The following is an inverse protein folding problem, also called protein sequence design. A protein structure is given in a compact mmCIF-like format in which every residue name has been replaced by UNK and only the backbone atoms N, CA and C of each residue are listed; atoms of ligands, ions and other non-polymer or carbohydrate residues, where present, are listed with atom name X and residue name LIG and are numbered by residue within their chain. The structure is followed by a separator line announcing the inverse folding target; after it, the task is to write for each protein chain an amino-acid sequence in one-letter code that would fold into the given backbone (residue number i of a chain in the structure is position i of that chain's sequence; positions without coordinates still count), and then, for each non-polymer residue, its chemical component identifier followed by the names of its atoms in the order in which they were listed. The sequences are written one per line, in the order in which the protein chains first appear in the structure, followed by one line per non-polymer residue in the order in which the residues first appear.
data_IF_312402420019
#
_entry.id   IF_312402420019
#
_cell.length_a   1.000
_cell.length_b   1.000
_cell.length_c   1.000
_cell.angle_alpha   90.00
_cell.angle_beta   90.00
_cell.angle_gamma   90.00
#
_symmetry.space_group_name_H-M   'P 1'
#
loop_
_entity.id
_entity.type
_entity.pdbx_description
1 polymer ?
#
# COMPACT_ATOMS: atom_id res chain seq x y z
N UNK A 1 17.27 -16.45 14.56
CA UNK A 1 16.16 -16.53 14.93
C UNK A 1 15.96 -15.94 13.38
N UNK A 2 15.04 -16.75 12.61
CA UNK A 2 13.49 -16.48 11.85
C UNK A 2 12.60 -15.84 11.91
N UNK A 3 12.85 -14.89 12.45
CA UNK A 3 11.07 -14.12 12.36
C UNK A 3 10.24 -14.79 11.24
N UNK A 4 9.83 -15.80 10.99
CA UNK A 4 8.63 -16.08 10.17
C UNK A 4 7.55 -15.31 10.05
N UNK A 5 7.42 -14.30 9.19
CA UNK A 5 6.23 -12.97 9.18
C UNK A 5 5.39 -13.80 7.90
N UNK A 6 4.25 -14.87 9.24
CA UNK A 6 3.04 -14.96 8.70
C UNK A 6 2.22 -13.82 8.01
N UNK A 7 1.42 -14.02 7.10
CA UNK A 7 0.66 -13.51 6.66
C UNK A 7 0.46 -13.34 5.32
N UNK A 8 -1.06 -12.98 4.76
CA UNK A 8 -1.23 -12.93 3.00
C UNK A 8 -1.65 -11.02 3.20
N UNK A 9 -1.80 -10.81 2.39
CA UNK A 9 -1.95 -9.51 1.55
C UNK A 9 -3.59 -9.05 1.96
N UNK A 10 -4.54 -10.15 1.82
CA UNK A 10 -5.92 -10.33 2.01
C UNK A 10 -6.03 -10.03 3.66
N UNK A 11 -4.86 -10.30 4.71
CA UNK A 11 -5.42 -10.13 6.06
C UNK A 11 -5.36 -8.49 6.47
N UNK A 12 -3.63 -8.41 5.61
CA UNK A 12 -3.44 -6.47 5.67
C UNK A 12 -4.40 -5.58 5.25
N UNK A 13 -4.96 -5.98 3.73
CA UNK A 13 -6.09 -4.81 3.05
C UNK A 13 -7.60 -5.16 4.53
N UNK A 14 -7.82 -6.76 5.08
CA UNK A 14 -9.12 -6.82 5.71
C UNK A 14 -8.83 -5.65 7.42
N UNK A 15 -7.29 -5.73 7.70
CA UNK A 15 -7.11 -5.00 8.56
C UNK A 15 -6.95 -3.30 8.60
N UNK A 16 -6.30 -3.09 7.64
CA UNK A 16 -6.81 -1.58 7.18
C UNK A 16 -8.79 -1.68 7.11
N UNK A 17 -8.87 -0.22 7.92
CA UNK A 17 -10.40 -0.04 7.91
C UNK A 17 -11.05 0.64 6.79
N UNK A 18 -10.14 0.95 5.86
CA UNK A 18 -10.23 2.02 3.89
C UNK A 18 -10.91 0.51 3.18
N UNK A 19 -11.84 0.31 2.93
CA UNK A 19 -13.37 -0.48 2.31
C UNK A 19 -13.19 0.04 0.76
N UNK A 20 -12.72 1.52 0.85
CA UNK A 20 -12.70 2.24 -0.81
C UNK A 20 -11.75 1.88 -0.99
N UNK A 21 -11.13 2.13 -2.60
CA UNK A 21 -10.09 2.07 -3.25
C UNK A 21 -10.10 2.92 -4.18
N UNK A 22 -9.28 4.03 -4.03
CA UNK A 22 -9.44 5.39 -4.17
C UNK A 22 -8.57 5.22 -5.58
N UNK A 23 -9.21 6.17 -6.85
CA UNK A 23 -8.28 5.72 -8.47
C UNK A 23 -8.88 6.93 -8.75
N UNK A 24 -7.47 7.22 -9.79
CA UNK A 24 -7.58 8.29 -10.52
C UNK A 24 -7.59 7.99 -11.80
N UNK A 25 -8.59 8.54 -13.30
CA UNK A 25 -8.42 8.31 -14.73
C UNK A 25 -6.75 8.79 -15.19
N UNK A 26 -6.35 8.34 -16.13
CA UNK A 26 -5.08 8.73 -16.60
C UNK A 26 -5.11 9.97 -17.26
N UNK A 27 -6.09 10.72 -17.94
CA UNK A 27 -6.56 11.42 -18.90
C UNK A 27 -7.18 13.17 -17.55
N UNK A 28 -7.06 12.78 -16.33
CA UNK A 28 -7.37 13.71 -15.35
C UNK A 28 -6.18 14.36 -15.00
N UNK A 29 -5.96 16.12 -14.73
CA UNK A 29 -4.92 16.61 -14.83
C UNK A 29 -4.44 16.15 -12.94
N UNK A 30 -3.11 16.48 -13.12
CA UNK A 30 -2.28 15.70 -11.91
C UNK A 30 -2.69 16.79 -11.31
N UNK A 31 -3.01 17.79 -10.63
CA UNK A 31 -3.74 18.69 -9.39
C UNK A 31 -4.48 18.21 -9.06
N UNK A 32 -6.21 17.23 -10.15
CA UNK A 32 -6.74 16.68 -9.33
C UNK A 32 -6.31 15.00 -8.64
N UNK A 33 -5.58 14.62 -8.66
CA UNK A 33 -4.57 13.32 -8.22
C UNK A 33 -4.24 13.81 -7.10
N UNK A 34 -3.70 14.92 -7.03
CA UNK A 34 -2.81 15.24 -5.63
C UNK A 34 -4.06 15.97 -4.80
N UNK A 35 -4.75 16.79 -5.07
CA UNK A 35 -6.39 17.21 -4.18
C UNK A 35 -6.95 15.54 -3.77
N UNK A 36 -6.67 14.46 -4.68
CA UNK A 36 -7.53 13.25 -3.98
C UNK A 36 -6.54 12.66 -2.83
N UNK A 37 -5.20 12.54 -3.15
CA UNK A 37 -4.56 12.33 -2.05
C UNK A 37 -4.68 12.93 -1.06
N UNK A 38 -4.52 14.39 -1.20
CA UNK A 38 -4.64 15.00 0.10
C UNK A 38 -6.60 14.75 1.01
N UNK A 39 -7.00 14.94 -0.10
CA UNK A 39 -8.42 14.54 0.72
C UNK A 39 -8.57 13.58 1.48
N UNK A 40 -7.81 12.28 1.03
CA UNK A 40 -8.41 10.90 1.38
C UNK A 40 -6.69 10.38 1.96
N UNK A 41 -5.95 11.03 2.68
CA UNK A 41 -5.14 10.91 3.38
C UNK A 41 -3.70 9.93 2.89
N UNK A 42 -3.78 9.50 1.50
CA UNK A 42 -3.10 8.79 0.48
C UNK A 42 -1.56 9.31 0.16
N UNK A 43 -0.43 8.26 -0.25
CA UNK A 43 0.62 9.26 -0.55
C UNK A 43 0.83 8.73 -2.16
N UNK A 44 -0.31 7.77 -2.54
CA UNK A 44 -0.25 7.38 -4.56
C UNK A 44 -1.74 6.88 -4.31
N UNK A 45 -2.48 6.53 -5.36
CA UNK A 45 -3.49 6.89 -6.47
C UNK A 45 -3.25 5.37 -7.36
N UNK A 46 -3.82 4.34 -7.68
CA UNK A 46 -3.84 3.58 -8.84
C UNK A 46 -4.79 4.66 -10.06
N UNK A 47 -4.23 4.63 -11.01
CA UNK A 47 -4.60 5.09 -12.50
C UNK A 47 -5.40 3.61 -13.17
N UNK A 48 -6.25 4.37 -13.68
CA UNK A 48 -7.51 3.17 -13.76
C UNK A 48 -8.05 3.97 -15.06
N UNK A 49 -8.00 3.10 -15.73
CA UNK A 49 -9.02 3.22 -17.38
C UNK A 49 -10.04 2.57 -17.61
N UNK A 50 -10.95 2.62 -17.74
CA UNK A 50 -12.29 1.22 -18.09
C UNK A 50 -11.89 0.41 -17.22
N UNK A 51 -12.05 0.38 -15.70
CA UNK A 51 -12.11 -0.94 -14.96
C UNK A 51 -10.61 -1.49 -15.12
N UNK A 52 -9.63 -1.13 -15.96
CA UNK A 52 -8.15 -1.99 -16.20
C UNK A 52 -7.13 -0.50 -15.18
N UNK A 53 -6.66 -1.82 -14.77
CA UNK A 53 -5.15 -0.76 -14.10
C UNK A 53 -3.95 0.06 -15.28
N UNK A 54 -3.87 0.75 -15.21
CA UNK A 54 -3.03 1.36 -16.31
C UNK A 54 -1.45 1.64 -15.69
N UNK A 55 -1.73 2.36 -14.19
CA UNK A 55 -0.08 2.76 -13.97
C UNK A 55 -0.94 2.96 -12.28
N UNK A 56 0.59 3.36 -11.68
CA UNK A 56 0.12 4.20 -10.23
C UNK A 56 1.18 5.57 -10.41
N UNK A 57 0.11 6.75 -9.95
CA UNK A 57 0.69 7.98 -9.65
C UNK A 57 0.65 8.17 -7.88
N UNK A 58 1.99 8.72 -7.71
CA UNK A 58 2.20 9.16 -6.03
C UNK A 58 2.78 10.43 -6.23
N UNK A 59 2.87 11.01 -4.72
CA UNK A 59 3.38 12.33 -4.37
C UNK A 59 5.05 12.66 -4.75
N UNK A 60 5.77 10.90 -4.69
CA UNK A 60 7.34 11.39 -5.23
C UNK A 60 7.00 11.65 -6.67
N UNK A 61 6.12 10.76 -7.91
CA UNK A 61 5.94 11.64 -9.01
C UNK A 61 5.94 12.80 -9.07
N UNK A 62 4.42 13.70 -8.53
CA UNK A 62 4.50 14.58 -8.42
C UNK A 62 5.73 15.90 -8.12
N UNK A 63 6.86 15.69 -7.06
CA UNK A 63 7.60 16.26 -6.84
C UNK A 63 8.85 16.03 -7.96
N UNK A 64 8.89 15.04 -8.52
CA UNK A 64 9.99 14.69 -9.51
C UNK A 64 9.52 15.00 -10.35
N UNK A 65 8.62 14.88 -11.53
CA UNK A 65 8.13 14.87 -12.64
C UNK A 65 7.46 16.02 -13.24
N UNK A 66 7.06 16.88 -12.02
CA UNK A 66 6.73 18.12 -12.06
C UNK A 66 6.44 19.38 -11.60
N UNK A 67 7.20 19.09 -10.39
CA UNK A 67 7.48 20.62 -9.19
C UNK A 67 8.90 20.80 -10.06
N UNK A 68 9.91 19.88 -9.95
CA UNK A 68 11.57 19.62 -10.44
C UNK A 68 11.87 20.04 -11.66
N UNK A 69 10.76 19.56 -12.89
CA UNK A 69 10.74 19.79 -14.28
C UNK A 69 9.76 21.25 -14.43
N UNK A 70 9.41 21.90 -13.32
CA UNK A 70 8.69 23.20 -13.89
C UNK A 70 7.17 23.55 -14.45
N UNK A 71 6.97 22.19 -14.95
CA UNK A 71 5.49 21.98 -15.16
C UNK A 71 4.37 22.18 -14.24
N UNK A 72 3.19 22.64 -14.82
CA UNK A 72 1.81 22.88 -14.08
C UNK A 72 1.27 21.59 -14.23
N UNK A 73 0.77 21.65 -12.50
CA UNK A 73 0.06 20.14 -12.27
C UNK A 73 -1.50 20.47 -12.83
N UNK A 74 -2.13 21.71 -13.23
CA UNK A 74 -3.24 21.94 -14.03
C UNK A 74 -3.29 21.97 -15.36
N UNK A 75 -1.67 21.46 -16.12
CA UNK A 75 -1.95 21.45 -17.66
C UNK A 75 -1.22 20.30 -17.86
N UNK A 76 -0.76 19.60 -16.86
CA UNK A 76 -0.21 17.95 -17.08
C UNK A 76 -1.02 16.82 -16.87
N UNK A 77 -1.50 15.92 -16.98
CA UNK A 77 -2.37 15.13 -17.70
C UNK A 77 -1.32 13.87 -16.75
N UNK A 78 -2.14 13.21 -15.72
CA UNK A 78 -1.72 12.32 -14.84
C UNK A 78 -0.84 10.91 -15.94
N UNK A 79 -1.59 10.44 -17.07
CA UNK A 79 -0.76 9.86 -18.05
C UNK A 79 0.80 10.25 -17.96
N UNK A 80 0.81 11.29 -17.97
CA UNK A 80 2.50 11.93 -18.50
C UNK A 80 3.43 11.69 -16.97
N UNK A 81 2.88 11.31 -16.01
CA UNK A 81 3.85 11.14 -15.38
C UNK A 81 3.84 9.65 -14.05
N UNK A 82 2.99 9.39 -14.53
CA UNK A 82 2.58 7.65 -13.92
C UNK A 82 4.01 6.55 -14.18
N UNK A 83 3.75 6.06 -13.31
CA UNK A 83 4.38 4.82 -13.59
C UNK A 83 3.59 3.66 -14.12
N UNK A 84 3.46 3.73 -15.42
CA UNK A 84 2.91 2.50 -16.03
C UNK A 84 3.47 0.84 -16.01
N UNK A 85 2.88 0.02 -16.22
CA UNK A 85 2.48 -1.09 -16.11
C UNK A 85 3.41 -1.50 -14.31
N UNK A 86 2.81 -1.06 -13.87
CA UNK A 86 3.23 -0.70 -12.39
C UNK A 86 3.32 -2.06 -11.84
N UNK A 87 4.38 -2.65 -10.94
CA UNK A 87 4.82 -3.67 -9.82
C UNK A 87 3.22 -4.03 -9.20
N UNK A 88 2.49 -5.03 -9.11
CA UNK A 88 1.46 -5.27 -8.29
C UNK A 88 1.55 -6.77 -7.79
N UNK A 89 0.93 -7.19 -6.84
CA UNK A 89 0.65 -8.16 -6.12
C UNK A 89 -0.84 -8.51 -5.79
N UNK A 90 -1.07 -10.41 -5.56
CA UNK A 90 -2.32 -10.62 -5.25
C UNK A 90 -2.55 -10.66 -3.70
N UNK A 91 -3.63 -10.48 -3.79
CA UNK A 91 -4.48 -10.66 -1.88
C UNK A 91 -3.83 -12.15 -1.77
N UNK A 92 -3.92 -13.13 -2.00
CA UNK A 92 -3.29 -14.31 -1.60
C UNK A 92 -1.69 -14.68 -1.34
N UNK A 93 -1.21 -13.49 -2.34
CA UNK A 93 0.52 -13.63 -2.06
C UNK A 93 1.41 -12.85 -0.12
N UNK A 94 2.41 -13.53 0.18
CA UNK A 94 2.95 -13.25 1.37
C UNK A 94 3.09 -12.07 1.85
N UNK A 95 2.85 -11.48 2.41
CA UNK A 95 3.71 -9.99 3.19
C UNK A 95 5.10 -9.99 3.17
N UNK A 96 6.01 -11.42 3.37
CA UNK A 96 7.34 -11.42 3.30
C UNK A 96 7.42 -10.72 1.56
N UNK A 97 7.20 -11.27 0.82
CA UNK A 97 6.89 -11.18 -0.68
C UNK A 97 6.97 -9.67 -0.81
N UNK A 98 6.08 -9.20 -0.36
CA UNK A 98 5.85 -7.30 -0.60
C UNK A 98 6.74 -6.63 -0.29
N UNK A 99 7.04 -6.94 0.89
CA UNK A 99 8.57 -6.63 1.78
C UNK A 99 9.77 -6.71 0.38
N UNK A 100 9.84 -8.24 0.17
CA UNK A 100 10.64 -8.20 -0.51
C UNK A 100 11.05 -6.99 -1.99
N UNK A 101 9.72 -7.45 -2.61
CA UNK A 101 9.42 -6.29 -4.05
C UNK A 101 9.74 -4.87 -3.62
N UNK A 102 9.28 -4.33 -2.23
CA UNK A 102 9.37 -2.78 -2.02
C UNK A 102 10.79 -2.62 -1.54
N UNK A 103 11.42 -3.35 -0.96
CA UNK A 103 12.70 -3.41 -0.84
C UNK A 103 13.34 -2.90 -2.01
N UNK A 104 13.82 -3.95 -3.00
CA UNK A 104 14.53 -4.26 -4.16
C UNK A 104 14.41 -3.77 -5.22
N UNK A 105 12.98 -3.60 -5.71
CA UNK A 105 12.35 -2.47 -6.54
C UNK A 105 12.28 -0.94 -5.97
N UNK A 106 12.72 -0.57 -4.58
CA UNK A 106 12.58 1.03 -4.01
C UNK A 106 11.19 1.59 -4.44
N UNK A 107 10.17 0.55 -4.29
CA UNK A 107 8.43 0.98 -4.36
C UNK A 107 8.09 1.07 -2.90
N UNK A 108 7.22 2.24 -2.79
CA UNK A 108 6.02 2.50 -1.45
C UNK A 108 5.03 1.63 -1.66
N UNK A 109 4.28 1.69 -2.73
CA UNK A 109 3.26 1.00 -2.88
C UNK A 109 3.02 -0.01 -3.86
N UNK A 110 2.28 -0.73 -3.60
CA UNK A 110 2.17 -2.23 -5.07
C UNK A 110 0.36 -2.27 -4.85
N UNK A 111 -0.02 -1.97 -6.12
CA UNK A 111 -1.59 -2.22 -6.39
C UNK A 111 -1.54 -3.82 -6.30
N UNK A 112 -2.95 -4.29 -5.10
CA UNK A 112 -3.38 -5.43 -5.33
C UNK A 112 -4.06 -5.73 -5.73
N UNK A 113 -3.85 -6.80 -6.93
CA UNK A 113 -5.40 -7.83 -7.72
C UNK A 113 -6.05 -9.03 -7.02
N UNK A 114 -7.13 -9.22 -7.74
CA UNK A 114 -7.83 -10.54 -7.34
C UNK A 114 -7.99 -11.11 -9.04
N UNK A 115 -7.51 -11.77 -9.92
CA UNK A 115 -7.13 -11.81 -11.01
C UNK A 115 -7.09 -10.73 -12.05
N UNK A 116 -8.07 -9.93 -12.40
CA UNK A 116 -8.07 -8.63 -13.10
C UNK A 116 -8.50 -7.74 -12.39
N UNK A 117 -8.77 -7.76 -11.47
CA UNK A 117 -9.48 -6.82 -10.50
C UNK A 117 -8.86 -5.89 -9.26
N UNK A 118 -8.64 -4.99 -9.60
CA UNK A 118 -8.03 -4.25 -8.64
C UNK A 118 -8.68 -4.09 -7.24
N UNK A 119 -8.48 -4.64 -5.97
CA UNK A 119 -8.81 -5.05 -4.81
C UNK A 119 -8.76 -3.92 -4.04
N UNK A 120 -7.31 -3.33 -3.99
CA UNK A 120 -7.02 -1.90 -2.86
C UNK A 120 -5.53 -1.77 -3.61
N UNK A 121 -4.49 -1.21 -2.55
CA UNK A 121 -3.91 -0.40 -2.83
C UNK A 121 -2.88 -0.70 -1.13
N UNK A 122 -1.20 -1.39 -1.12
CA UNK A 122 -0.73 -1.80 -0.01
C UNK A 122 0.64 -0.46 -0.49
N UNK A 123 0.56 -0.22 0.94
CA UNK A 123 1.64 0.99 1.18
C UNK A 123 2.68 0.38 2.33
N UNK A 124 4.29 0.93 2.27
CA UNK A 124 5.05 0.54 3.27
C UNK A 124 4.38 0.88 4.33
N UNK A 125 3.94 1.45 4.65
CA UNK A 125 2.95 2.53 6.13
C UNK A 125 2.51 1.17 6.72
N UNK A 126 1.35 0.42 5.80
CA UNK A 126 0.25 -0.67 6.03
C UNK A 126 1.24 -1.94 6.05
N UNK A 127 2.18 -2.08 5.80
CA UNK A 127 2.96 -3.33 6.15
C UNK A 127 3.39 -3.25 7.84
N UNK A 128 4.18 -2.22 7.98
CA UNK A 128 4.80 -1.76 9.17
C UNK A 128 3.71 -1.72 9.99
N UNK A 129 2.49 -1.22 9.87
CA UNK A 129 1.05 -1.14 10.92
C UNK A 129 1.01 -2.86 11.38
N UNK A 130 0.99 -3.75 10.04
CA UNK A 130 0.95 -5.54 10.56
C UNK A 130 1.80 -5.86 11.85
N UNK A 131 2.79 -5.54 11.14
CA UNK A 131 4.12 -6.19 11.43
C UNK A 131 3.99 -5.65 13.00
N UNK A 132 3.96 -4.23 13.74
CA UNK A 132 3.73 -3.75 14.67
C UNK A 132 2.43 -4.69 15.32
N UNK A 133 1.72 -4.84 14.72
CA UNK A 133 0.35 -5.30 15.24
C UNK A 133 0.12 -6.51 15.59
N UNK A 134 1.08 -7.38 14.71
CA UNK A 134 1.70 -9.04 14.90
C UNK A 134 2.36 -8.74 16.58
N UNK A 135 3.68 -8.32 16.17
CA UNK A 135 4.28 -8.19 17.21
C UNK A 135 3.70 -7.85 18.75
N UNK A 136 2.91 -6.74 18.81
CA UNK A 136 2.11 -7.26 20.43
C UNK A 136 1.08 -8.25 20.53
N UNK A 137 0.62 -8.59 19.50
CA UNK A 137 -0.03 -10.10 19.60
C UNK A 137 0.38 -10.86 20.87
N UNK A 138 1.88 -10.90 20.10
CA UNK A 138 2.86 -12.15 20.33
C UNK A 138 2.93 -11.47 21.71
N UNK A 139 3.74 -10.71 22.11
CA UNK A 139 3.99 -10.16 23.39
C UNK A 139 2.81 -9.64 24.11
N UNK A 140 1.60 -9.57 24.36
CA UNK A 140 0.18 -9.95 25.10
C UNK A 140 -0.05 -11.50 25.18
N UNK A 141 0.40 -11.94 24.22
CA UNK A 141 0.03 -13.69 24.44
C UNK A 141 1.32 -13.99 25.43
N UNK A 142 2.29 -13.70 25.28
CA UNK A 142 3.52 -14.17 26.08
C UNK A 142 3.51 -14.25 27.75
N UNK A 143 3.03 -12.93 27.76
CA UNK A 143 2.22 -12.38 28.89
C UNK A 143 1.21 -13.03 29.52
N UNK A 144 0.25 -13.36 29.02
CA UNK A 144 -0.82 -13.80 29.53
C UNK A 144 -0.26 -15.46 29.52
N UNK A 145 0.67 -16.11 29.17
CA UNK A 145 1.04 -17.15 29.40
C UNK A 145 2.09 -17.09 30.68
N UNK A 146 2.80 -16.08 31.05
CA UNK A 146 3.42 -16.49 31.78
C UNK A 146 2.68 -15.89 33.39
N UNK A 147 1.47 -15.21 33.28
CA UNK A 147 1.15 -14.82 34.58
C UNK A 147 0.09 -16.15 34.44
N UNK A 148 -0.16 -17.08 33.73
CA UNK A 148 -1.38 -18.31 34.33
C UNK A 148 -0.21 -19.16 34.86
N UNK A 149 1.16 -19.10 34.16
CA UNK A 149 2.01 -20.34 35.34
C UNK A 149 2.27 -19.68 36.37
N UNK A 150 2.50 -18.50 36.37
CA UNK A 150 2.64 -18.22 38.05
C UNK A 150 1.52 -18.32 39.20
N UNK A 151 0.41 -18.52 38.49
CA UNK A 151 -1.12 -18.78 39.58
C UNK A 151 -0.88 -19.95 39.55
N UNK A 152 -0.56 -20.89 38.69
CA UNK A 152 -1.06 -22.71 39.21
C UNK A 152 0.19 -22.85 39.70
N UNK A 153 1.14 -22.01 40.30
CA UNK A 153 2.30 -22.38 41.19
C UNK A 153 1.95 -22.25 42.89
N UNK A 154 0.74 -21.06 43.33
CA UNK A 154 -0.15 -20.77 44.22
C UNK A 154 -0.81 -21.77 45.31
#
# INVERSE_FOLDING_TARGET
MNIEISGKVSSILAHKKASTVWSIGPNAMVFDAIKLMDEKNVGALPVVDDKTLVGVVSERDYTRKVIVKGRSSKDTPVSDIMTKEPLTVNSGDSVTECMRIMTEKRVRHLPVLEGTELVGILSIGDVVNWLMSAQNAVIENFERYSLAEIKDKD
#
